data_IF_214436355268
#
_entry.id   IF_214436355268
#
_cell.length_a   1.000
_cell.length_b   1.000
_cell.length_c   1.000
_cell.angle_alpha   90.00
_cell.angle_beta   90.00
_cell.angle_gamma   90.00
#
_symmetry.space_group_name_H-M   'P 1'
#
loop_
_entity.id
_entity.type
_entity.pdbx_description
1 polymer ?
#
# COMPACT_ATOMS: atom_id res chain seq x y z
N UNK A 1 -11.59 2.66 -7.45
CA UNK A 1 -10.49 3.54 -6.94
C UNK A 1 -9.55 2.74 -6.61
N UNK A 2 -8.33 2.93 -6.70
CA UNK A 2 -7.25 2.50 -6.56
C UNK A 2 -6.59 3.56 -5.15
N UNK A 3 -5.94 3.23 -4.06
CA UNK A 3 -4.78 4.26 -3.68
C UNK A 3 -3.56 3.75 -3.41
N UNK A 4 -2.53 3.98 -3.29
CA UNK A 4 -1.21 3.72 -3.37
C UNK A 4 0.08 4.03 -2.58
N UNK A 5 -0.18 3.43 -1.49
CA UNK A 5 1.00 4.46 -0.34
C UNK A 5 2.60 3.92 -0.62
N UNK A 6 3.36 4.87 -1.18
CA UNK A 6 4.55 4.65 -1.86
C UNK A 6 6.41 4.93 -0.58
N UNK A 7 7.29 4.26 -0.70
CA UNK A 7 7.93 4.93 0.60
C UNK A 7 10.06 4.38 0.23
N UNK A 8 10.83 5.22 -0.32
CA UNK A 8 11.96 4.84 -0.57
C UNK A 8 13.00 4.04 -1.16
N UNK A 9 13.26 3.35 -2.20
CA UNK A 9 14.67 2.85 -2.97
C UNK A 9 14.30 2.91 -4.26
N UNK A 10 15.53 2.25 -5.42
CA UNK A 10 16.30 2.65 -6.42
C UNK A 10 15.18 1.51 -7.64
N UNK A 11 15.16 1.76 -9.16
CA UNK A 11 14.31 0.95 -10.03
C UNK A 11 15.45 0.15 -10.79
N UNK A 12 15.17 -1.61 -10.50
CA UNK A 12 15.77 -2.61 -11.67
C UNK A 12 15.05 -2.85 -12.75
N UNK A 13 14.74 -3.22 -13.47
CA UNK A 13 14.47 -4.45 -14.85
C UNK A 13 14.30 -5.64 -14.65
N UNK A 14 12.65 -5.81 -15.22
CA UNK A 14 12.06 -7.09 -14.43
C UNK A 14 11.35 -7.80 -15.24
N UNK A 15 10.84 -9.13 -15.64
CA UNK A 15 9.94 -9.89 -16.58
C UNK A 15 9.07 -10.56 -15.33
N UNK A 16 7.74 -10.18 -15.11
CA UNK A 16 7.07 -11.28 -14.70
C UNK A 16 5.91 -11.12 -14.40
N UNK A 17 4.59 -11.67 -15.16
CA UNK A 17 3.09 -11.36 -15.00
C UNK A 17 2.47 -10.86 -14.13
N UNK A 18 2.22 -9.81 -13.88
CA UNK A 18 1.43 -9.02 -12.69
C UNK A 18 0.05 -9.21 -12.35
N UNK A 19 -0.02 -10.23 -11.84
CA UNK A 19 -1.44 -9.95 -10.75
C UNK A 19 -1.29 -9.61 -9.72
N UNK A 20 -2.45 -8.71 -8.95
CA UNK A 20 -2.13 -8.19 -7.59
C UNK A 20 -2.97 -9.51 -6.52
N UNK A 21 -2.28 -9.88 -5.36
CA UNK A 21 -2.72 -10.53 -4.24
C UNK A 21 -3.46 -9.87 -3.67
N UNK A 22 -4.89 -9.80 -4.14
CA UNK A 22 -5.83 -8.94 -2.98
C UNK A 22 -5.89 -10.54 -1.89
N UNK A 23 -6.29 -9.19 -1.03
CA UNK A 23 -6.52 -10.02 0.47
C UNK A 23 -7.36 -9.44 0.87
N UNK A 24 -8.74 -10.18 1.60
CA UNK A 24 -9.33 -9.40 2.71
C UNK A 24 -8.72 -9.73 4.26
N UNK A 25 -8.79 -8.69 5.34
CA UNK A 25 -8.35 -8.55 6.32
C UNK A 25 -9.02 -8.42 7.21
N UNK A 26 -8.57 -9.00 8.50
CA UNK A 26 -9.06 -8.71 9.62
C UNK A 26 -8.76 -7.64 10.93
N UNK A 27 -9.50 -6.28 10.93
CA UNK A 27 -9.35 -5.27 11.45
C UNK A 27 -10.18 -4.90 12.85
N UNK A 28 -9.81 -4.64 14.28
CA UNK A 28 -10.25 -4.90 15.28
C UNK A 28 -10.61 -3.48 15.72
N UNK A 29 -11.96 -2.74 15.53
CA UNK A 29 -12.51 -1.96 16.06
C UNK A 29 -13.00 -1.89 17.21
N UNK A 30 -12.86 -0.92 18.41
CA UNK A 30 -13.76 -1.09 20.07
C UNK A 30 -13.69 -2.84 20.27
N UNK A 31 -12.50 -3.65 20.13
CA UNK A 31 -12.40 -4.32 21.09
C UNK A 31 -13.36 -5.37 20.09
N UNK A 32 -13.82 -5.78 18.56
CA UNK A 32 -14.01 -6.80 18.11
C UNK A 32 -13.79 -6.68 17.06
N UNK A 33 -13.53 -8.02 15.89
CA UNK A 33 -13.12 -8.18 15.12
C UNK A 33 -13.74 -7.98 13.99
N UNK A 34 -13.91 -7.49 12.93
CA UNK A 34 -14.75 -7.04 11.66
C UNK A 34 -13.13 -7.38 10.53
N UNK A 35 -14.15 -8.24 9.33
CA UNK A 35 -13.42 -7.59 7.65
C UNK A 35 -13.48 -6.12 7.15
N UNK A 36 -12.60 -6.20 6.82
CA UNK A 36 -12.40 -4.75 5.96
C UNK A 36 -13.16 -4.49 4.96
N UNK A 37 -14.16 -3.41 4.60
CA UNK A 37 -14.69 -3.30 3.58
C UNK A 37 -14.11 -2.72 2.57
N UNK A 38 -12.92 -3.03 1.75
CA UNK A 38 -12.10 -3.63 0.93
C UNK A 38 -11.32 -4.43 0.92
N UNK A 39 -11.12 -4.65 -0.59
CA UNK A 39 -9.33 -5.59 -0.71
C UNK A 39 -8.03 -4.71 -0.26
N UNK A 40 -7.30 -5.53 -0.06
CA UNK A 40 -5.96 -4.76 0.30
C UNK A 40 -4.60 -5.54 -0.40
N UNK A 41 -3.49 -5.43 -0.65
CA UNK A 41 -2.55 -5.81 -0.92
C UNK A 41 -1.30 -4.90 -0.56
N UNK A 42 -0.34 -5.79 0.21
CA UNK A 42 0.92 -5.04 0.74
C UNK A 42 2.24 -5.17 -0.30
N UNK A 43 2.90 -4.35 -1.05
CA UNK A 43 4.06 -4.78 -1.87
C UNK A 43 4.86 -3.77 -1.06
N UNK A 44 6.07 -4.15 -1.32
CA UNK A 44 7.68 -3.41 -1.22
C UNK A 44 9.02 -4.40 -1.05
N UNK A 45 9.82 -3.49 -0.79
CA UNK A 45 11.29 -3.62 -0.28
C UNK A 45 11.21 -5.03 0.86
N UNK A 46 12.53 -6.04 1.19
CA UNK A 46 12.62 -6.25 1.85
C UNK A 46 13.06 -5.60 3.34
N UNK A 47 12.36 -5.73 4.15
CA UNK A 47 11.95 -4.91 5.32
C UNK A 47 10.90 -3.70 5.46
N UNK A 48 10.37 -3.38 4.22
CA UNK A 48 9.33 -2.17 4.19
C UNK A 48 8.27 -2.75 4.71
N UNK A 49 8.45 -2.96 6.65
CA UNK A 49 7.06 -2.58 8.04
C UNK A 49 5.88 -2.06 7.50
N UNK A 50 4.40 -2.68 7.38
CA UNK A 50 3.90 -2.00 7.83
C UNK A 50 2.93 -2.97 9.02
N UNK A 51 2.21 -1.93 9.85
CA UNK A 51 1.28 -2.40 10.96
C UNK A 51 0.42 -1.85 11.11
N UNK A 52 -1.05 -1.94 10.67
CA UNK A 52 -1.92 -1.67 10.83
C UNK A 52 -3.17 -2.68 11.90
N UNK A 53 -4.05 -1.52 12.97
CA UNK A 53 -4.61 -2.69 14.09
C UNK A 53 -4.09 -3.40 14.47
N UNK A 54 -2.46 -3.09 14.96
CA UNK A 54 -1.72 -4.07 15.57
C UNK A 54 -1.22 -5.00 14.76
N UNK A 55 -1.58 -5.65 13.55
CA UNK A 55 -1.25 -6.72 12.67
C UNK A 55 -0.03 -5.86 12.26
N UNK A 56 1.35 -6.48 12.20
CA UNK A 56 2.46 -7.03 11.16
C UNK A 56 2.45 -7.08 9.90
N UNK A 57 2.80 -6.36 8.58
CA UNK A 57 2.58 -7.06 7.29
C UNK A 57 4.12 -7.12 6.48
N UNK A 58 4.20 -8.05 6.07
CA UNK A 58 5.49 -8.43 5.10
C UNK A 58 5.49 -7.89 3.88
N UNK A 59 5.62 -7.38 3.15
CA UNK A 59 5.64 -6.83 1.82
C UNK A 59 6.25 -7.65 0.86
N UNK A 60 4.99 -8.45 -0.19
CA UNK A 60 5.27 -8.85 -1.52
C UNK A 60 6.64 -8.31 -2.43
N UNK A 61 7.29 -9.14 -2.96
CA UNK A 61 7.93 -7.78 -3.63
C UNK A 61 7.26 -7.27 -4.92
N UNK A 62 7.76 -5.98 -5.35
CA UNK A 62 7.16 -5.76 -6.04
C UNK A 62 7.07 -6.46 -7.63
N UNK A 63 5.56 -5.96 -8.44
CA UNK A 63 5.52 -5.94 -9.35
C UNK A 63 6.36 -5.51 -10.59
N UNK A 64 6.19 -5.70 -12.02
CA UNK A 64 6.58 -4.91 -13.07
C UNK A 64 5.87 -3.81 -13.24
N UNK A 65 4.14 -4.16 -13.21
CA UNK A 65 3.33 -2.70 -13.13
C UNK A 65 3.69 -1.76 -11.87
N UNK A 66 3.20 -2.11 -10.79
CA UNK A 66 4.15 -1.57 -9.07
C UNK A 66 5.19 -0.85 -10.11
N UNK A 67 6.27 -1.36 -9.92
CA UNK A 67 8.00 -0.23 -10.46
C UNK A 67 7.47 0.60 -11.17
N UNK A 68 6.81 0.28 -12.29
CA UNK A 68 6.31 1.60 -13.57
C UNK A 68 5.92 2.36 -12.85
N UNK A 69 4.46 2.34 -12.40
CA UNK A 69 3.88 3.33 -11.53
C UNK A 69 4.65 3.95 -10.43
N UNK A 70 5.42 3.35 -9.60
CA UNK A 70 6.41 3.94 -8.79
C UNK A 70 7.81 4.77 -9.34
N UNK A 71 8.30 4.36 -10.19
CA UNK A 71 9.28 4.86 -10.66
C UNK A 71 8.41 6.82 -11.69
N UNK A 72 7.50 6.45 -12.16
CA UNK A 72 6.71 7.78 -12.86
C UNK A 72 6.65 8.32 -11.45
N UNK A 73 5.97 7.95 -10.69
CA UNK A 73 5.59 9.16 -9.55
C UNK A 73 6.76 9.42 -8.72
N UNK A 74 7.67 8.79 -8.65
CA UNK A 74 9.11 9.53 -8.26
C UNK A 74 9.83 10.43 -8.85
N UNK A 75 9.77 10.19 -10.45
CA UNK A 75 10.16 10.86 -11.47
C UNK A 75 9.23 12.58 -11.39
N UNK A 76 8.27 12.35 -10.65
CA UNK A 76 7.01 13.86 -10.55
C UNK A 76 7.19 14.41 -9.06
N UNK A 77 6.96 13.86 -8.40
CA UNK A 77 6.69 14.07 -6.93
C UNK A 77 8.56 14.77 -6.39
N UNK A 78 9.60 14.22 -7.14
CA UNK A 78 10.84 14.08 -6.71
C UNK A 78 11.33 13.60 -5.53
N UNK A 79 10.17 12.56 -4.89
CA UNK A 79 10.52 11.48 -3.62
C UNK A 79 11.01 9.79 -3.76
N UNK A 80 11.07 9.36 -3.33
CA UNK A 80 12.04 8.10 -3.39
C UNK A 80 10.94 7.13 -2.91
N UNK A 81 10.70 5.92 -3.31
CA UNK A 81 9.30 4.88 -2.80
C UNK A 81 10.06 3.55 -2.59
N UNK A 82 8.73 2.82 -1.74
CA UNK A 82 9.73 1.36 -1.04
C UNK A 82 8.44 0.67 -1.03
N UNK A 83 7.52 1.24 -0.48
CA UNK A 83 6.57 -0.03 -0.20
C UNK A 83 4.95 0.55 -0.89
N UNK A 84 3.82 -0.36 -1.14
CA UNK A 84 2.61 0.18 -1.53
C UNK A 84 1.84 -0.39 -1.06
N UNK A 85 0.93 -0.09 -0.31
CA UNK A 85 -1.02 -0.36 0.26
C UNK A 85 -1.28 0.07 -1.23
N UNK A 86 -2.19 -1.07 -1.67
CA UNK A 86 -2.81 -1.48 -2.47
C UNK A 86 -3.83 -1.26 -1.87
N UNK A 87 -5.04 -0.58 -2.77
CA UNK A 87 -6.47 0.22 -1.97
C UNK A 87 -7.58 -0.69 -2.96
N UNK A 88 -8.40 -1.81 -2.94
CA UNK A 88 -9.53 -1.78 -3.80
C UNK A 88 -10.96 -1.90 -3.36
N UNK A 89 -11.42 -0.71 -3.31
CA UNK A 89 -12.81 -0.79 -3.44
C UNK A 89 -13.66 -0.73 -4.94
N UNK A 90 -14.17 -2.20 -4.94
CA UNK A 90 -14.87 -2.97 -5.58
C UNK A 90 -16.38 -2.51 -6.03
N UNK A 91 -16.69 -1.05 -5.20
CA UNK A 91 -18.33 -0.98 -5.73
C UNK A 91 -17.94 0.17 -4.48
N UNK A 92 -19.47 0.80 -4.46
CA UNK A 92 -19.93 2.27 -3.35
C UNK A 92 -19.87 1.72 -2.13
N UNK A 93 -20.12 0.20 -2.24
CA UNK A 93 -19.78 -0.01 -0.81
C UNK A 93 -18.97 -0.44 0.13
N UNK A 94 -17.78 -0.56 -0.57
CA UNK A 94 -16.58 -0.55 -0.13
C UNK A 94 -16.33 0.66 0.67
N UNK A 95 -15.54 0.72 1.87
CA UNK A 95 -15.16 2.08 2.37
C UNK A 95 -13.81 2.19 3.60
N UNK A 96 -13.55 3.11 3.85
CA UNK A 96 -11.98 2.82 4.72
C UNK A 96 -13.28 4.34 5.57
N UNK A 97 -13.15 3.70 7.09
CA UNK A 97 -13.42 4.62 8.23
C UNK A 97 -12.40 5.84 8.24
N UNK A 98 -13.03 6.88 8.87
CA UNK A 98 -11.66 8.15 9.48
C UNK A 98 -10.57 7.48 10.26
N UNK A 99 -9.53 8.12 9.58
CA UNK A 99 -7.81 7.81 10.25
C UNK A 99 -6.83 8.84 9.80
N UNK A 100 -5.60 8.41 10.38
CA UNK A 100 -4.75 9.10 10.34
C UNK A 100 -3.78 8.29 9.70
N UNK A 101 -2.56 8.19 8.52
CA UNK A 101 -1.45 7.44 8.64
C UNK A 101 -0.42 7.57 9.34
N UNK A 102 -0.74 7.31 10.28
CA UNK A 102 0.16 7.65 12.13
C UNK A 102 1.24 6.48 13.02
N UNK A 103 1.39 5.62 12.00
CA UNK A 103 1.89 4.49 12.38
C UNK A 103 3.87 4.20 12.85
N UNK A 104 3.84 4.41 13.61
CA UNK A 104 5.50 4.82 14.25
C UNK A 104 6.08 4.31 13.27
N UNK A 105 5.82 3.32 13.04
CA UNK A 105 6.96 2.44 11.68
C UNK A 105 7.10 3.19 10.39
N UNK A 106 6.66 4.54 10.19
CA UNK A 106 6.32 5.53 9.41
C UNK A 106 7.45 6.67 10.21
N UNK A 107 7.93 7.04 10.76
CA UNK A 107 8.84 7.43 11.38
C UNK A 107 8.69 9.03 10.73
N UNK A 108 9.74 10.15 11.16
CA UNK A 108 9.01 11.72 10.99
C UNK A 108 9.20 12.45 9.48
N UNK A 109 8.09 12.80 9.44
CA UNK A 109 8.17 14.11 7.66
C UNK A 109 7.82 13.15 6.95
N UNK A 110 7.47 11.47 6.66
CA UNK A 110 7.05 10.84 5.71
C UNK A 110 6.10 11.53 4.88
N UNK A 111 5.99 11.65 3.37
CA UNK A 111 5.57 12.25 1.94
C UNK A 111 4.84 11.08 1.72
N UNK A 112 3.67 11.04 1.30
CA UNK A 112 2.62 9.79 1.18
C UNK A 112 2.31 10.51 -0.28
N UNK A 113 2.72 10.03 -1.24
CA UNK A 113 2.14 9.45 -2.62
C UNK A 113 0.63 8.92 -2.44
N UNK A 114 -0.20 9.61 -3.32
CA UNK A 114 -1.52 8.61 -3.68
C UNK A 114 -2.03 8.76 -5.20
N UNK A 115 -2.28 7.55 -5.44
CA UNK A 115 -2.63 7.32 -7.07
C UNK A 115 -3.64 6.83 -7.26
N UNK A 116 -4.84 7.59 -7.66
CA UNK A 116 -6.22 6.74 -8.35
C UNK A 116 -6.52 6.34 -9.81
N UNK A 117 -6.84 4.97 -9.59
CA UNK A 117 -7.00 4.30 -10.87
C UNK A 117 -8.63 4.08 -10.86
N UNK A 118 -9.69 3.69 -12.07
CA UNK A 118 -10.71 3.68 -12.29
C UNK A 118 -10.95 2.51 -12.65
#
# INVERSE_FOLDING_TARGET
>A
MLSCFFECSSCPKSNASGEINWRSEEIVIFGKTHLSPRLIAWYGEAGAQYAYSGIQHDPEPFNDILMQLKCSIEQVSRHTFNSVLLNWYRSGADSMGWHADDEKALGINRVIASLSLW
#
